data_IF_712985395065
#
_entry.id   IF_712985395065
#
_cell.length_a   1.000
_cell.length_b   1.000
_cell.length_c   1.000
_cell.angle_alpha   90.00
_cell.angle_beta   90.00
_cell.angle_gamma   90.00
#
_symmetry.space_group_name_H-M   'P 1'
#
loop_
_entity.id
_entity.type
_entity.pdbx_description
1 polymer ?
#
# COMPACT_ATOMS: atom_id res chain seq x y z
N UNK A 1 28.23 1.15 -15.54
CA UNK A 1 27.27 1.00 -14.92
C UNK A 1 26.52 0.86 -13.80
N UNK A 2 27.13 -0.48 -13.09
CA UNK A 2 26.85 -1.27 -12.18
C UNK A 2 27.23 -0.96 -11.13
N UNK A 3 28.41 0.19 -11.01
CA UNK A 3 28.82 0.88 -10.36
C UNK A 3 28.00 1.48 -9.12
N UNK A 4 27.10 2.32 -9.78
CA UNK A 4 26.29 3.14 -9.77
C UNK A 4 24.89 2.72 -8.58
N UNK A 5 24.55 1.49 -9.16
CA UNK A 5 23.50 0.50 -8.74
C UNK A 5 24.47 0.21 -7.28
N UNK A 6 25.57 -0.38 -7.02
CA UNK A 6 26.26 -0.39 -5.87
C UNK A 6 26.60 0.84 -4.93
N UNK A 7 27.07 1.55 -5.56
CA UNK A 7 26.85 2.85 -5.17
C UNK A 7 25.92 3.41 -4.03
N UNK A 8 24.43 3.34 -5.16
CA UNK A 8 23.35 3.61 -4.44
C UNK A 8 22.56 2.03 -3.21
N UNK A 9 23.15 0.97 -3.67
CA UNK A 9 23.05 0.20 -2.17
C UNK A 9 23.56 0.51 -0.84
N UNK A 10 25.03 1.03 -0.93
CA UNK A 10 25.77 1.39 0.03
C UNK A 10 25.08 2.89 0.60
N UNK A 11 24.56 3.65 0.05
CA UNK A 11 23.82 4.75 0.44
C UNK A 11 22.91 4.35 1.40
N UNK A 12 22.18 3.63 0.52
CA UNK A 12 20.81 2.87 1.79
C UNK A 12 21.28 2.31 2.72
N UNK A 13 22.12 1.53 2.96
CA UNK A 13 22.44 1.15 4.14
C UNK A 13 22.33 1.83 5.20
N UNK A 14 23.82 2.88 4.90
CA UNK A 14 24.35 4.00 5.54
C UNK A 14 23.39 4.21 6.25
N UNK A 15 22.16 5.26 5.26
CA UNK A 15 20.94 5.80 5.93
C UNK A 15 20.38 5.14 6.57
N UNK A 16 19.88 3.87 6.16
CA UNK A 16 19.29 2.40 7.36
C UNK A 16 19.64 2.32 8.71
N UNK A 17 21.14 3.13 8.63
CA UNK A 17 21.97 2.61 9.88
C UNK A 17 22.23 3.91 10.73
N UNK A 18 21.81 5.19 10.22
CA UNK A 18 21.75 6.72 10.61
C UNK A 18 20.92 6.57 11.45
N UNK A 19 19.68 5.97 10.94
CA UNK A 19 18.37 6.57 11.35
C UNK A 19 17.98 5.56 12.76
N UNK A 20 17.74 6.24 13.63
CA UNK A 20 17.18 5.71 15.07
C UNK A 20 16.36 5.07 15.32
N UNK A 21 15.69 4.06 14.19
CA UNK A 21 14.42 2.97 14.12
C UNK A 21 15.09 1.84 13.03
N UNK A 22 14.56 0.85 13.99
CA UNK A 22 14.89 -0.57 13.13
C UNK A 22 13.63 -0.48 12.05
N UNK A 23 14.09 -0.84 10.64
CA UNK A 23 13.49 -1.31 9.88
C UNK A 23 13.41 -2.75 9.48
N UNK A 24 12.11 -3.25 9.67
CA UNK A 24 11.50 -4.84 10.05
C UNK A 24 10.66 -5.30 8.12
N UNK A 25 11.33 -5.94 7.30
CA UNK A 25 10.24 -6.39 6.70
C UNK A 25 9.41 -7.96 7.40
N UNK A 26 8.01 -7.81 7.28
CA UNK A 26 7.28 -9.09 7.66
C UNK A 26 6.63 -9.66 6.52
N UNK A 27 6.78 -10.21 5.55
CA UNK A 27 6.17 -11.03 4.62
C UNK A 27 5.28 -11.61 5.24
N UNK A 28 3.92 -11.74 4.07
CA UNK A 28 2.93 -11.95 4.73
C UNK A 28 2.41 -13.00 3.60
N UNK A 29 2.12 -14.26 3.67
CA UNK A 29 1.79 -15.23 2.93
C UNK A 29 0.22 -15.80 2.89
N UNK A 30 -0.40 -15.78 1.76
CA UNK A 30 -1.19 -15.88 1.23
C UNK A 30 -2.07 -17.29 0.68
N UNK A 31 -2.68 -17.82 1.05
CA UNK A 31 -3.56 -19.01 -0.25
C UNK A 31 -3.97 -18.61 -1.72
N UNK A 32 -3.55 -17.53 -1.86
CA UNK A 32 -3.83 -16.79 -3.29
C UNK A 32 -3.28 -18.36 -4.08
N UNK A 33 -4.33 -18.49 -5.31
CA UNK A 33 -3.47 -19.98 -6.73
C UNK A 33 -4.68 -18.89 -7.71
N UNK A 34 -3.48 -19.12 -8.41
CA UNK A 34 -4.12 -18.52 -10.16
C UNK A 34 -5.16 -19.85 -10.44
N UNK A 35 -6.08 -19.63 -11.03
CA UNK A 35 -7.30 -20.32 -11.79
C UNK A 35 -6.93 -20.68 -13.08
N UNK A 36 -6.36 -21.57 -12.95
CA UNK A 36 -6.04 -22.39 -14.34
C UNK A 36 -7.20 -22.70 -15.26
N UNK A 37 -7.41 -21.72 -15.97
CA UNK A 37 -7.77 -21.68 -17.41
C UNK A 37 -7.77 -22.61 -18.28
N UNK A 38 -8.54 -23.73 -18.78
CA UNK A 38 -8.45 -24.94 -19.10
C UNK A 38 -7.99 -24.92 -20.79
N UNK A 39 -8.07 -23.47 -21.01
CA UNK A 39 -7.60 -23.28 -22.58
C UNK A 39 -6.41 -22.42 -22.62
N UNK A 40 -6.33 -21.64 -21.38
CA UNK A 40 -5.33 -20.50 -21.92
C UNK A 40 -3.59 -20.80 -21.52
N UNK A 41 -2.68 -20.22 -22.66
CA UNK A 41 -1.35 -20.13 -22.61
C UNK A 41 -1.14 -19.24 -21.22
N UNK A 42 -0.01 -18.92 -21.14
CA UNK A 42 0.68 -18.07 -20.45
C UNK A 42 -0.18 -16.81 -19.99
N UNK A 43 -0.85 -16.67 -18.74
CA UNK A 43 -1.60 -15.40 -18.47
C UNK A 43 -0.50 -14.45 -18.02
N UNK A 44 -0.75 -13.03 -18.63
CA UNK A 44 -0.36 -12.07 -18.43
C UNK A 44 0.11 -11.65 -17.05
N UNK A 45 1.02 -10.19 -16.95
CA UNK A 45 1.41 -10.03 -16.00
C UNK A 45 -0.29 -9.14 -15.44
N UNK A 46 -0.30 -8.41 -16.10
CA UNK A 46 -1.92 -7.78 -16.16
C UNK A 46 -3.40 -8.61 -15.10
N UNK A 47 -2.80 -9.66 -16.02
CA UNK A 47 -3.88 -10.73 -15.70
C UNK A 47 -3.93 -11.31 -14.14
N UNK A 48 -2.42 -11.08 -13.67
CA UNK A 48 -2.07 -12.27 -12.30
C UNK A 48 -2.27 -11.36 -11.72
N UNK A 49 -2.08 -9.30 -11.72
CA UNK A 49 -2.64 -8.33 -10.55
C UNK A 49 -4.16 -8.08 -10.57
N UNK A 50 -4.77 -8.26 -11.84
CA UNK A 50 -6.18 -8.20 -11.43
C UNK A 50 -6.85 -9.34 -10.93
N UNK A 51 -6.40 -10.35 -11.05
CA UNK A 51 -7.29 -11.62 -9.73
C UNK A 51 -6.30 -11.36 -8.37
N UNK A 52 -5.00 -11.01 -8.05
CA UNK A 52 -4.42 -10.58 -7.18
C UNK A 52 -5.34 -9.66 -5.95
N UNK A 53 -6.17 -8.51 -6.83
CA UNK A 53 -7.00 -7.62 -6.01
C UNK A 53 -8.27 -7.93 -6.25
N UNK A 54 -8.54 -8.79 -6.67
CA UNK A 54 -9.97 -9.60 -6.38
C UNK A 54 -9.68 -11.02 -4.86
N UNK A 55 -8.88 -11.42 -4.63
CA UNK A 55 -8.77 -12.07 -3.95
C UNK A 55 -9.14 -11.97 -2.74
N UNK A 56 -10.25 -12.13 -2.46
CA UNK A 56 -10.95 -11.90 -1.00
C UNK A 56 -10.31 -12.39 0.44
N UNK A 57 -9.76 -13.47 0.38
CA UNK A 57 -8.54 -13.87 1.56
C UNK A 57 -7.61 -12.97 2.07
N UNK A 58 -7.01 -12.68 0.81
CA UNK A 58 -5.90 -11.37 0.75
C UNK A 58 -6.39 -10.54 1.19
N UNK A 59 -7.35 -9.87 0.22
CA UNK A 59 -7.81 -8.29 0.98
C UNK A 59 -8.20 -8.07 2.24
N UNK A 60 -8.92 -9.27 2.78
CA UNK A 60 -9.60 -9.34 4.65
C UNK A 60 -7.96 -9.38 5.00
N UNK A 61 -7.09 -9.86 5.12
CA UNK A 61 -6.02 -10.27 5.53
C UNK A 61 -5.61 -8.97 5.64
N UNK A 62 -5.21 -7.98 4.51
CA UNK A 62 -4.34 -6.44 4.42
C UNK A 62 -5.22 -5.65 5.20
N UNK A 63 -6.60 -5.59 4.99
CA UNK A 63 -7.44 -5.16 6.06
C UNK A 63 -7.45 -5.09 7.61
N UNK A 64 -7.46 -6.69 8.33
CA UNK A 64 -7.53 -6.74 9.47
C UNK A 64 -5.70 -6.42 10.01
N UNK A 65 -4.63 -6.64 9.18
CA UNK A 65 -3.42 -6.06 9.52
C UNK A 65 -3.32 -4.45 9.44
N UNK A 66 -3.95 -3.77 8.65
CA UNK A 66 -3.73 -2.43 8.79
C UNK A 66 -4.52 -1.87 9.93
N UNK A 67 -5.71 -2.79 10.21
CA UNK A 67 -6.90 -1.85 11.60
C UNK A 67 -6.17 -2.24 12.91
N UNK A 68 -5.06 -3.53 13.27
CA UNK A 68 -4.41 -4.01 14.04
C UNK A 68 -3.31 -3.15 14.18
N UNK A 69 -2.95 -2.11 12.58
CA UNK A 69 -1.67 -1.22 13.18
C UNK A 69 -2.20 0.09 13.54
N UNK A 70 -3.38 0.25 13.16
CA UNK A 70 -4.42 1.58 13.92
C UNK A 70 -4.47 1.44 15.29
N UNK A 71 -5.11 0.30 15.93
CA UNK A 71 -5.45 -0.08 17.15
C UNK A 71 -3.57 -0.09 17.77
N UNK A 72 -2.56 -0.36 17.84
CA UNK A 72 -1.56 -0.39 18.38
C UNK A 72 -0.84 1.28 18.15
N UNK A 73 -1.82 2.28 17.98
CA UNK A 73 -1.37 3.25 17.94
C UNK A 73 -0.19 3.89 16.44
N UNK A 74 -0.57 3.06 15.33
CA UNK A 74 0.50 3.09 14.62
C UNK A 74 -0.40 4.26 13.09
N UNK A 75 0.33 4.54 12.22
CA UNK A 75 -0.12 5.33 11.00
C UNK A 75 0.19 4.96 9.63
N UNK A 76 -0.39 3.48 9.36
CA UNK A 76 -0.21 2.86 8.18
C UNK A 76 -0.27 3.35 6.72
N UNK A 77 0.99 3.20 5.85
CA UNK A 77 0.66 3.56 4.59
C UNK A 77 0.61 2.21 3.60
N UNK A 78 -0.99 2.38 2.90
CA UNK A 78 -0.94 0.67 2.11
C UNK A 78 -0.71 1.33 0.69
N UNK A 79 0.33 1.09 0.09
CA UNK A 79 0.58 0.92 -1.71
C UNK A 79 -0.15 -0.26 -2.20
N UNK A 80 -1.02 0.05 -3.17
CA UNK A 80 -0.81 -0.56 -4.31
C UNK A 80 -0.88 -0.28 -5.67
N UNK A 81 -0.40 -0.87 -6.80
CA UNK A 81 -0.84 -0.74 -7.90
C UNK A 81 -1.80 -0.27 -8.66
N UNK A 82 -2.91 -0.69 -8.51
CA UNK A 82 -4.25 -0.41 -8.96
C UNK A 82 -4.90 0.37 -8.40
N UNK A 83 -5.81 1.43 -8.87
CA UNK A 83 -6.16 2.52 -8.59
C UNK A 83 -7.73 1.49 -7.85
N UNK A 84 -8.41 0.90 -8.63
CA UNK A 84 -9.62 -0.05 -8.20
C UNK A 84 -9.27 -1.08 -6.82
N UNK A 85 -8.07 -1.19 -6.82
CA UNK A 85 -7.62 -2.11 -5.86
C UNK A 85 -7.64 -1.22 -4.54
N UNK A 86 -6.95 0.11 -4.84
CA UNK A 86 -7.02 1.26 -3.38
C UNK A 86 -8.42 1.59 -3.11
N UNK A 87 -9.20 1.60 -3.94
CA UNK A 87 -10.57 2.19 -3.48
C UNK A 87 -11.10 0.66 -2.70
N UNK A 88 -11.42 -0.25 -2.96
CA UNK A 88 -11.48 -1.27 -2.83
C UNK A 88 -11.08 -1.62 -0.95
N UNK A 89 -9.54 -1.61 -0.88
CA UNK A 89 -9.07 -2.02 0.33
C UNK A 89 -9.45 0.10 1.33
N UNK A 90 -9.90 0.99 0.67
CA UNK A 90 -10.43 2.41 1.42
C UNK A 90 -11.58 2.12 1.55
N UNK A 91 -12.56 1.64 0.87
CA UNK A 91 -14.23 1.27 1.54
C UNK A 91 -13.86 0.20 2.27
N UNK A 92 -13.19 -0.77 2.48
CA UNK A 92 -13.28 -2.19 3.32
C UNK A 92 -12.82 -1.64 4.56
N UNK A 93 -11.79 -0.38 4.42
CA UNK A 93 -11.32 -0.48 6.27
C UNK A 93 -11.64 0.71 7.17
N UNK A 94 -12.52 1.20 6.10
CA UNK A 94 -13.54 2.66 6.25
C UNK A 94 -14.69 1.64 6.77
N UNK A 95 -15.21 0.62 6.48
CA UNK A 95 -16.18 -0.12 7.16
C UNK A 95 -16.24 -0.53 8.41
N UNK A 96 -14.68 -0.94 8.20
CA UNK A 96 -13.78 -1.18 9.96
C UNK A 96 -13.12 -0.08 10.88
N UNK A 97 -14.67 0.92 10.53
CA UNK A 97 -14.45 2.38 11.39
C UNK A 97 -13.51 3.43 11.59
N UNK A 98 -12.32 3.05 10.64
CA UNK A 98 -11.31 3.84 10.78
C UNK A 98 -10.87 4.47 9.39
N UNK A 99 -10.89 6.16 9.51
CA UNK A 99 -10.38 6.82 8.91
C UNK A 99 -9.41 6.94 7.62
N UNK A 100 -9.68 6.94 6.30
CA UNK A 100 -8.90 6.63 5.28
C UNK A 100 -8.49 7.95 4.53
N UNK A 101 -7.49 8.10 3.81
CA UNK A 101 -7.31 9.14 2.83
C UNK A 101 -6.54 7.69 1.58
N UNK A 102 -7.54 8.68 0.77
CA UNK A 102 -7.45 7.54 -0.71
C UNK A 102 -6.59 8.90 -1.27
N UNK A 103 -5.13 8.65 -1.90
CA UNK A 103 -4.49 9.42 -2.98
C UNK A 103 -4.14 8.29 -4.39
N UNK A 104 -4.57 9.08 -5.42
CA UNK A 104 -4.45 8.59 -6.60
C UNK A 104 -3.63 9.63 -7.74
N UNK A 105 -2.47 9.12 -8.03
CA UNK A 105 -1.62 10.11 -9.06
C UNK A 105 -2.46 11.00 -10.28
N UNK A 106 -3.89 10.47 -10.51
CA UNK A 106 -4.46 11.62 -11.89
C UNK A 106 -5.60 12.24 -10.82
N UNK A 107 -5.03 12.85 -10.33
CA UNK A 107 -6.31 13.57 -9.17
C UNK A 107 -5.60 15.15 -9.78
N UNK A 108 -6.77 15.84 -9.98
CA UNK A 108 -6.21 17.34 -9.86
C UNK A 108 -5.16 17.71 -8.93
N UNK A 109 -4.55 18.96 -9.22
CA UNK A 109 -3.43 19.09 -8.25
C UNK A 109 -4.25 20.31 -7.10
N UNK A 110 -5.33 20.74 -7.21
CA UNK A 110 -6.13 21.11 -6.41
C UNK A 110 -6.66 20.68 -4.89
N UNK A 111 -7.20 19.23 -5.49
CA UNK A 111 -7.60 18.51 -4.86
C UNK A 111 -6.64 17.05 -3.98
N UNK A 112 -4.83 17.49 -4.93
CA UNK A 112 -4.38 16.46 -4.11
C UNK A 112 -3.66 17.80 -3.05
N UNK A 113 -3.76 19.19 -3.25
CA UNK A 113 -3.26 19.82 -2.17
C UNK A 113 -4.41 19.86 -1.25
N UNK A 114 -5.17 19.83 -1.14
CA UNK A 114 -6.86 19.50 -0.27
C UNK A 114 -6.30 18.21 0.78
N UNK A 115 -5.94 17.32 0.09
CA UNK A 115 -5.77 16.37 0.66
C UNK A 115 -4.48 15.85 1.76
N UNK A 116 -3.52 16.18 1.01
CA UNK A 116 -2.31 17.06 1.90
C UNK A 116 -2.39 17.41 3.10
N UNK A 117 -3.00 18.23 2.83
CA UNK A 117 -3.13 19.24 3.47
C UNK A 117 -4.04 19.17 5.03
N UNK A 118 -5.53 18.41 4.56
CA UNK A 118 -5.89 17.67 5.47
C UNK A 118 -5.17 16.20 6.14
N UNK A 119 -4.22 15.54 5.81
CA UNK A 119 -3.64 14.64 6.36
C UNK A 119 -2.61 15.55 7.52
N UNK A 120 -2.03 16.16 7.15
CA UNK A 120 -1.42 16.93 8.13
C UNK A 120 -1.97 17.75 8.79
N UNK A 121 -3.13 18.07 8.76
CA UNK A 121 -4.02 18.59 10.05
C UNK A 121 -4.33 17.27 11.08
N UNK A 122 -4.51 16.28 10.35
CA UNK A 122 -5.21 14.91 11.29
C UNK A 122 -4.13 14.36 11.69
N UNK A 123 -2.87 14.49 11.19
CA UNK A 123 -2.13 14.07 11.77
C UNK A 123 -1.63 13.78 13.27
N UNK A 124 -1.72 15.24 13.59
CA UNK A 124 -1.59 15.03 15.36
C UNK A 124 -2.76 15.14 16.60
N UNK A 125 -3.90 14.60 15.80
CA UNK A 125 -4.81 14.46 16.37
C UNK A 125 -5.88 13.13 16.12
N UNK A 126 -5.68 12.37 15.40
CA UNK A 126 -6.48 11.33 14.74
C UNK A 126 -5.79 10.37 14.23
N UNK A 127 -6.23 9.22 14.87
CA UNK A 127 -5.66 7.97 13.82
C UNK A 127 -6.58 7.53 12.29
N UNK A 128 -5.73 7.18 11.31
CA UNK A 128 -6.06 7.30 10.21
C UNK A 128 -4.66 6.53 9.44
N UNK A 129 -5.38 5.80 8.36
CA UNK A 129 -4.89 5.40 7.14
C UNK A 129 -4.47 5.99 5.81
N UNK A 130 -3.36 5.90 5.11
CA UNK A 130 -3.20 6.71 3.92
C UNK A 130 -3.38 5.33 2.69
N UNK A 131 -3.93 5.07 1.99
CA UNK A 131 -3.98 4.16 0.70
C UNK A 131 -3.31 4.86 -0.54
N UNK A 132 -2.61 4.25 -1.05
CA UNK A 132 -2.23 5.32 -2.10
C UNK A 132 -1.49 4.13 -3.53
N UNK A 133 -2.01 5.10 -4.75
CA UNK A 133 -1.27 4.16 -5.77
C UNK A 133 -0.08 4.44 -6.05
N UNK A 134 0.60 3.64 -6.36
CA UNK A 134 2.61 3.30 -6.45
C UNK A 134 2.93 4.45 -7.30
N UNK A 135 2.42 4.99 -7.98
CA UNK A 135 2.97 6.31 -9.24
C UNK A 135 2.59 7.69 -7.96
N UNK A 136 2.19 7.44 -6.49
CA UNK A 136 2.36 8.68 -5.91
C UNK A 136 3.34 9.21 -5.05
N UNK A 137 4.00 7.97 -5.10
CA UNK A 137 5.38 8.13 -4.04
C UNK A 137 6.68 8.22 -5.47
#
# INVERSE_FOLDING_TARGET
>A
MQCGEIAYRVDAIEQAQRQLFDHVAVPRFTDFRMPLAADSGFKTLNQIFAELCLSKNRNAMIVDDVVKAVNAGRMPIVLTERTEHAKLLTDAIEHRGVKTFLLIGKEAAKLKREKLAAIAAAGQAERFVIVAVGRYV
#
